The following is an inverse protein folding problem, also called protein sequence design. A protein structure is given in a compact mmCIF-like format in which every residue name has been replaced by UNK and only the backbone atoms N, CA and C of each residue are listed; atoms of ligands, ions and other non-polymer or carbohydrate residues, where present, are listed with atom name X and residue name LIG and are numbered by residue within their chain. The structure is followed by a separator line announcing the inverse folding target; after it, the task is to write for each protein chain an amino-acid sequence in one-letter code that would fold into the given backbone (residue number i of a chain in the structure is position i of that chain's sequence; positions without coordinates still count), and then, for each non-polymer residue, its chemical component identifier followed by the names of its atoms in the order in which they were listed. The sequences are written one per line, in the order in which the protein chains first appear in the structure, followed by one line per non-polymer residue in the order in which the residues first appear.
data_IF_536248186608
#
_entry.id   IF_536248186608
#
_cell.length_a   1.000
_cell.length_b   1.000
_cell.length_c   1.000
_cell.angle_alpha   90.00
_cell.angle_beta   90.00
_cell.angle_gamma   90.00
#
_symmetry.space_group_name_H-M   'P 1'
#
loop_
_entity.id
_entity.type
_entity.pdbx_description
1 polymer ?
#
# COMPACT_ATOMS: atom_id res chain seq x y z
N UNK A 1 39.70 76.20 14.70
CA UNK A 1 39.78 74.57 14.99
C UNK A 1 39.03 74.00 14.55
N UNK A 2 38.96 72.95 13.76
CA UNK A 2 38.15 71.38 13.58
C UNK A 2 36.69 71.83 13.28
N UNK A 3 36.04 71.46 12.01
CA UNK A 3 36.11 70.76 11.06
C UNK A 3 34.85 70.30 10.94
N UNK A 4 34.11 70.48 10.06
CA UNK A 4 32.67 69.39 10.04
C UNK A 4 32.95 68.02 8.97
N UNK A 5 32.12 67.00 9.27
CA UNK A 5 31.77 65.93 8.68
C UNK A 5 30.62 65.55 8.75
N UNK A 6 29.82 65.68 7.34
CA UNK A 6 28.46 65.03 7.21
C UNK A 6 28.30 63.20 7.31
N UNK A 7 27.30 62.48 7.41
CA UNK A 7 27.07 61.61 7.56
C UNK A 7 25.62 61.20 6.60
N UNK A 8 25.85 60.19 5.64
CA UNK A 8 24.56 60.32 4.76
C UNK A 8 23.91 58.98 5.71
N UNK A 9 22.38 59.15 5.56
CA UNK A 9 21.60 57.86 5.22
C UNK A 9 21.96 56.92 4.01
N UNK A 10 22.07 55.77 4.86
CA UNK A 10 21.44 54.34 3.66
C UNK A 10 21.24 53.22 4.38
N UNK A 11 20.25 52.91 4.18
CA UNK A 11 19.25 51.42 4.69
C UNK A 11 19.77 50.71 5.61
N UNK A 12 19.10 50.11 6.38
CA UNK A 12 19.41 48.52 7.27
C UNK A 12 19.58 47.64 6.38
N UNK A 13 20.48 46.71 6.29
CA UNK A 13 20.62 45.26 5.96
C UNK A 13 20.45 44.50 7.52
N UNK A 14 19.11 44.04 7.48
CA UNK A 14 19.33 42.90 8.56
C UNK A 14 19.98 41.90 8.26
N UNK A 15 21.24 41.44 8.63
CA UNK A 15 22.07 40.44 8.53
C UNK A 15 21.75 39.69 9.59
N UNK A 16 21.18 38.27 9.19
CA UNK A 16 21.00 36.60 10.24
C UNK A 16 22.15 36.53 10.94
N UNK A 17 22.25 37.08 12.43
CA UNK A 17 22.82 36.39 13.25
C UNK A 17 22.57 34.72 13.77
N UNK A 18 23.55 33.86 13.27
CA UNK A 18 23.76 32.79 13.49
C UNK A 18 24.33 32.42 14.67
N UNK A 19 24.70 31.36 15.29
CA UNK A 19 25.07 31.77 16.86
C UNK A 19 24.03 30.22 17.68
N UNK A 20 23.89 29.15 17.09
CA UNK A 20 24.59 28.07 17.70
C UNK A 20 24.53 27.49 19.27
N UNK A 21 24.53 26.06 19.94
CA UNK A 21 24.80 25.33 19.23
C UNK A 21 24.74 24.46 20.39
N UNK A 22 24.26 23.03 20.55
CA UNK A 22 24.72 21.86 21.47
C UNK A 22 24.25 20.76 21.31
N UNK A 23 23.89 19.96 20.59
CA UNK A 23 23.54 18.24 20.88
C UNK A 23 23.77 17.46 19.65
N UNK A 24 25.13 17.56 18.85
CA UNK A 24 25.32 16.52 18.69
C UNK A 24 25.91 15.12 19.01
N UNK A 25 24.97 14.16 19.31
CA UNK A 25 25.47 12.59 19.43
C UNK A 25 25.74 11.90 18.51
N UNK A 26 26.98 11.94 17.93
CA UNK A 26 27.40 10.89 16.86
C UNK A 26 27.01 9.36 17.49
N UNK A 27 26.81 8.53 16.50
CA UNK A 27 27.07 6.95 17.01
C UNK A 27 26.65 6.92 15.58
N UNK A 28 27.81 6.43 14.66
CA UNK A 28 27.96 4.98 14.18
C UNK A 28 27.26 5.01 12.64
N UNK A 29 28.21 5.04 11.28
CA UNK A 29 27.19 4.31 10.41
C UNK A 29 26.36 2.92 10.49
N UNK A 30 25.29 2.86 10.84
CA UNK A 30 24.72 0.99 11.01
C UNK A 30 24.19 1.04 9.71
N UNK A 31 24.78 -0.11 8.91
CA UNK A 31 24.44 -0.76 7.50
C UNK A 31 22.94 -0.96 8.35
N UNK A 32 21.93 0.03 6.85
CA UNK A 32 20.86 -0.09 7.02
C UNK A 32 20.17 -0.79 6.53
N UNK A 33 19.72 -2.00 7.32
CA UNK A 33 19.50 -3.65 6.41
C UNK A 33 18.17 -3.13 6.30
N UNK A 34 17.96 -3.23 4.76
CA UNK A 34 16.30 -3.27 4.04
C UNK A 34 15.65 -4.45 5.00
N UNK A 35 14.70 -3.73 5.59
CA UNK A 35 13.49 -4.73 6.03
C UNK A 35 12.72 -4.69 5.17
N UNK A 36 12.18 -5.45 4.33
CA UNK A 36 10.96 -6.35 3.62
C UNK A 36 9.63 -6.87 4.78
N UNK A 37 8.34 -5.74 5.15
CA UNK A 37 7.67 -6.70 5.46
C UNK A 37 7.20 -7.27 4.16
N UNK A 38 7.49 -8.99 4.37
CA UNK A 38 6.49 -10.17 3.52
C UNK A 38 5.48 -10.40 4.61
N UNK A 39 4.25 -10.49 3.83
CA UNK A 39 3.13 -11.11 4.25
C UNK A 39 3.26 -12.46 4.14
N UNK A 40 3.87 -13.20 5.34
CA UNK A 40 4.25 -14.73 5.04
C UNK A 40 2.70 -15.07 5.37
N UNK A 41 1.85 -15.80 5.00
CA UNK A 41 0.52 -16.11 4.85
C UNK A 41 0.89 -17.56 5.62
N UNK A 42 0.75 -18.33 7.05
CA UNK A 42 0.98 -19.34 6.68
C UNK A 42 -0.52 -20.11 6.56
N UNK A 43 -1.35 -20.81 5.77
CA UNK A 43 -2.31 -21.43 5.29
C UNK A 43 -2.16 -22.97 6.11
N UNK A 44 -2.96 -23.57 6.80
CA UNK A 44 -3.12 -24.76 7.40
C UNK A 44 -3.06 -26.18 5.99
N UNK A 45 -2.10 -26.34 5.53
CA UNK A 45 -2.53 -27.39 4.35
C UNK A 45 -1.24 -28.25 4.34
N UNK A 46 -1.03 -29.87 3.66
CA UNK A 46 0.33 -29.88 3.54
C UNK A 46 0.78 -29.89 2.59
N UNK A 47 1.45 -28.85 2.73
CA UNK A 47 2.38 -28.17 1.77
C UNK A 47 3.90 -29.86 1.60
N UNK A 48 3.64 -29.80 0.61
CA UNK A 48 4.46 -31.17 -0.38
C UNK A 48 6.30 -30.58 0.55
N UNK A 49 6.81 -31.73 0.86
CA UNK A 49 8.54 -31.02 0.96
C UNK A 49 9.03 -30.86 0.19
N UNK A 50 9.03 -31.13 -1.36
CA UNK A 50 9.26 -30.48 -2.40
C UNK A 50 8.94 -28.87 -2.25
N UNK A 51 7.84 -28.73 -1.77
CA UNK A 51 7.84 -26.85 -2.47
C UNK A 51 8.13 -26.37 -1.08
N UNK A 52 8.24 -27.03 -0.04
CA UNK A 52 9.21 -26.79 0.78
C UNK A 52 10.88 -26.56 0.69
N UNK A 53 10.88 -27.16 -0.03
CA UNK A 53 12.37 -27.06 -0.40
C UNK A 53 12.70 -26.01 -1.22
N UNK A 54 12.27 -25.89 -2.42
CA UNK A 54 11.74 -24.86 -2.91
C UNK A 54 11.34 -23.69 -2.70
N UNK A 55 10.59 -23.36 -1.93
CA UNK A 55 10.23 -22.21 -0.99
C UNK A 55 11.37 -21.81 0.13
N UNK A 56 12.25 -22.91 0.39
CA UNK A 56 13.45 -22.13 1.24
C UNK A 56 14.71 -21.68 0.83
N UNK A 57 14.93 -22.56 -0.64
CA UNK A 57 15.78 -22.02 -1.62
C UNK A 57 15.81 -20.92 -2.18
N UNK A 58 14.59 -20.35 -2.36
CA UNK A 58 14.60 -18.96 -2.55
C UNK A 58 14.59 -18.11 -1.92
N UNK A 59 14.10 -18.19 0.00
CA UNK A 59 14.27 -17.21 0.21
C UNK A 59 15.94 -17.01 1.16
N UNK A 60 17.21 -18.72 0.52
CA UNK A 60 17.94 -18.96 1.04
C UNK A 60 18.88 -17.57 -0.15
N UNK A 61 18.55 -17.76 -1.73
CA UNK A 61 18.91 -16.54 -2.20
C UNK A 61 18.39 -15.39 -2.01
N UNK A 62 17.36 -15.30 -1.94
CA UNK A 62 16.94 -14.04 -1.63
C UNK A 62 17.59 -12.91 -0.60
N UNK A 63 17.60 -13.85 0.86
CA UNK A 63 17.91 -13.28 2.11
C UNK A 63 18.93 -13.82 3.07
N UNK A 64 19.75 -14.84 2.28
CA UNK A 64 21.33 -15.54 2.87
C UNK A 64 20.33 -16.67 3.40
N UNK A 65 21.26 -17.01 4.59
CA UNK A 65 20.81 -18.16 5.85
C UNK A 65 19.09 -18.08 6.40
N UNK A 66 18.30 -18.99 5.83
CA UNK A 66 16.93 -19.33 6.09
C UNK A 66 17.05 -19.53 7.55
N UNK A 67 17.78 -20.40 7.91
CA UNK A 67 17.72 -20.24 9.82
C UNK A 67 17.61 -19.13 10.44
N UNK A 68 19.27 -18.44 9.72
CA UNK A 68 19.39 -16.77 10.56
C UNK A 68 17.74 -15.94 10.53
N UNK A 69 17.47 -16.22 9.34
CA UNK A 69 16.15 -15.12 9.18
C UNK A 69 15.05 -15.96 10.24
N UNK A 70 14.79 -17.34 9.94
CA UNK A 70 13.64 -17.98 10.36
C UNK A 70 13.76 -17.65 12.47
N UNK A 71 15.09 -17.50 12.38
CA UNK A 71 15.28 -17.45 14.06
C UNK A 71 15.49 -15.91 14.38
N UNK A 72 15.35 -14.89 13.60
CA UNK A 72 15.10 -13.16 13.48
C UNK A 72 13.81 -12.91 13.37
N UNK A 73 13.09 -14.02 13.15
CA UNK A 73 11.48 -13.90 13.08
C UNK A 73 11.41 -13.88 14.72
N UNK A 74 10.19 -13.31 15.40
CA UNK A 74 10.20 -13.09 16.46
C UNK A 74 9.46 -14.51 16.40
N UNK A 75 9.82 -15.22 17.72
CA UNK A 75 8.86 -16.45 17.93
C UNK A 75 7.33 -16.05 18.27
N UNK A 76 6.49 -16.96 17.76
CA UNK A 76 5.32 -16.43 18.02
C UNK A 76 4.61 -16.89 19.35
N UNK A 77 4.10 -15.93 19.99
CA UNK A 77 3.54 -16.39 21.23
C UNK A 77 2.27 -17.43 20.82
N UNK A 78 1.56 -18.16 21.48
CA UNK A 78 0.30 -18.95 21.48
C UNK A 78 -0.68 -17.86 20.90
N UNK A 79 -1.33 -18.14 19.94
CA UNK A 79 -2.34 -17.29 19.77
C UNK A 79 -3.51 -17.16 20.76
N UNK A 80 -3.09 -15.94 20.93
CA UNK A 80 -4.75 -15.33 21.88
C UNK A 80 -5.35 -14.46 20.64
N UNK A 81 -6.60 -14.90 20.60
CA UNK A 81 -7.75 -14.16 19.79
C UNK A 81 -7.37 -12.64 19.29
N UNK A 82 -7.08 -12.08 18.31
CA UNK A 82 -6.58 -11.03 17.99
C UNK A 82 -7.35 -10.36 18.62
N UNK A 83 -7.21 -9.08 19.77
CA UNK A 83 -8.18 -8.20 20.74
C UNK A 83 -7.94 -7.51 18.98
N UNK A 84 -8.91 -6.84 18.70
CA UNK A 84 -9.35 -5.90 17.61
C UNK A 84 -9.42 -4.45 18.62
N UNK A 85 -8.80 -4.38 19.50
CA UNK A 85 -9.10 -3.56 20.65
C UNK A 85 -7.17 -2.81 20.27
N UNK A 86 -7.52 -1.03 19.97
CA UNK A 86 -5.90 -0.92 19.73
C UNK A 86 -5.88 0.19 21.45
N UNK A 87 -4.40 0.60 21.67
CA UNK A 87 -4.09 1.31 22.49
C UNK A 87 -4.25 2.89 22.48
N UNK A 88 -5.25 3.75 22.89
CA UNK A 88 -5.14 5.18 22.22
C UNK A 88 -5.01 5.92 23.64
N UNK A 89 -4.07 6.78 23.99
CA UNK A 89 -4.62 7.79 25.09
C UNK A 89 -4.89 9.21 25.01
N UNK A 90 -5.75 9.14 26.14
CA UNK A 90 -6.57 10.18 26.92
C UNK A 90 -5.70 10.99 27.79
N UNK A 91 -6.06 12.39 27.98
CA UNK A 91 -5.52 13.28 28.58
C UNK A 91 -4.43 12.81 30.07
N UNK A 92 -5.55 11.59 30.89
CA UNK A 92 -5.41 11.60 31.83
C UNK A 92 -5.01 9.64 32.03
N UNK A 93 -5.16 8.84 30.86
CA UNK A 93 -4.78 7.11 31.29
C UNK A 93 -4.68 6.94 29.46
N UNK A 94 -4.24 5.50 29.67
CA UNK A 94 -3.97 4.95 28.64
C UNK A 94 -5.61 3.95 28.24
N UNK A 95 -6.08 4.05 27.20
CA UNK A 95 -7.46 3.39 26.85
C UNK A 95 -7.42 2.26 26.09
N UNK A 96 -8.44 1.28 25.91
CA UNK A 96 -7.90 0.19 25.22
C UNK A 96 -9.50 0.57 24.33
N UNK A 97 -9.61 0.70 23.23
CA UNK A 97 -10.40 0.94 21.87
C UNK A 97 -10.91 -0.31 21.25
N UNK A 98 -12.17 -0.80 20.78
CA UNK A 98 -12.22 -1.33 19.65
C UNK A 98 -12.04 -0.60 18.27
N UNK A 99 -11.67 -1.32 17.95
CA UNK A 99 -10.44 -0.06 16.70
C UNK A 99 -11.75 -0.26 15.55
N UNK A 100 -12.88 -1.64 15.03
CA UNK A 100 -13.93 -1.79 14.47
C UNK A 100 -15.18 -0.66 14.37
N UNK A 101 -15.13 -0.78 15.70
CA UNK A 101 -16.48 0.07 16.39
C UNK A 101 -16.04 1.97 15.91
N UNK A 102 -14.43 2.17 16.49
CA UNK A 102 -13.73 3.79 16.32
C UNK A 102 -13.89 3.47 15.15
N UNK A 103 -13.50 2.77 13.76
CA UNK A 103 -13.33 2.94 12.63
C UNK A 103 -14.86 3.20 12.37
N UNK A 104 -16.04 2.76 12.76
CA UNK A 104 -17.17 2.99 11.55
C UNK A 104 -17.62 3.90 12.10
N UNK A 105 -17.92 4.35 13.71
CA UNK A 105 -17.85 5.89 13.82
C UNK A 105 -17.46 7.11 13.12
N UNK A 106 -15.93 6.96 12.65
CA UNK A 106 -14.51 7.69 12.80
C UNK A 106 -15.56 7.97 10.78
N UNK A 107 -15.80 6.89 10.07
CA UNK A 107 -16.00 6.79 8.68
C UNK A 107 -17.38 7.01 8.52
N UNK A 108 -18.61 6.61 9.16
CA UNK A 108 -19.70 6.63 8.54
C UNK A 108 -19.98 8.48 8.09
N UNK A 109 -19.16 9.63 8.01
CA UNK A 109 -19.51 10.77 8.30
C UNK A 109 -19.38 10.92 6.70
N UNK A 110 -18.48 10.32 6.52
CA UNK A 110 -17.52 10.29 4.95
C UNK A 110 -18.37 8.95 3.72
N UNK A 111 -19.31 8.44 3.90
CA UNK A 111 -20.16 7.84 3.53
C UNK A 111 -19.38 6.41 3.37
N UNK A 112 -18.88 6.16 4.41
CA UNK A 112 -17.98 4.81 4.38
C UNK A 112 -18.79 3.73 5.26
N UNK A 113 -19.19 2.38 5.00
CA UNK A 113 -19.78 1.27 5.76
C UNK A 113 -19.00 0.17 5.70
N UNK A 114 -19.20 -0.77 6.58
CA UNK A 114 -18.11 -1.82 6.81
C UNK A 114 -18.17 -2.57 5.31
N UNK A 115 -16.97 -2.88 4.73
CA UNK A 115 -17.40 -3.92 3.95
C UNK A 115 -17.35 -5.46 3.70
N UNK A 116 -18.18 -5.76 5.16
CA UNK A 116 -18.45 -7.35 5.63
C UNK A 116 -17.07 -7.94 6.57
N UNK A 117 -17.37 -9.11 6.92
CA UNK A 117 -15.94 -9.59 7.94
C UNK A 117 -15.53 -10.64 6.96
N UNK A 118 -14.36 -10.72 6.21
CA UNK A 118 -14.06 -11.63 5.78
C UNK A 118 -13.58 -13.12 7.15
N UNK A 119 -13.67 -13.74 6.70
CA UNK A 119 -13.77 -15.40 7.48
C UNK A 119 -12.56 -15.84 8.22
N UNK A 120 -11.58 -14.97 8.11
CA UNK A 120 -10.24 -15.58 8.81
C UNK A 120 -10.11 -14.80 10.37
N UNK A 121 -10.69 -14.79 11.43
CA UNK A 121 -9.95 -14.54 12.43
C UNK A 121 -8.75 -13.58 12.71
N UNK A 122 -8.15 -14.28 11.73
CA UNK A 122 -6.07 -14.04 12.13
C UNK A 122 -5.63 -12.67 11.54
N UNK A 123 -6.86 -11.79 10.60
CA UNK A 123 -6.09 -10.75 9.88
C UNK A 123 -6.58 -9.29 10.71
N UNK A 124 -5.76 -8.74 10.87
CA UNK A 124 -5.47 -7.47 11.65
C UNK A 124 -5.94 -6.28 10.98
N UNK A 125 -6.59 -6.87 10.06
CA UNK A 125 -7.23 -5.97 8.50
C UNK A 125 -8.72 -5.34 8.38
N UNK A 126 -9.60 -4.31 8.10
CA UNK A 126 -10.66 -4.21 8.41
C UNK A 126 -10.68 -2.88 7.12
N UNK A 127 -11.69 -3.49 6.53
CA UNK A 127 -12.17 -3.01 5.32
C UNK A 127 -13.61 -2.43 5.23
N UNK A 128 -13.67 -0.92 4.57
CA UNK A 128 -15.06 -0.21 4.73
C UNK A 128 -14.80 0.02 2.65
N UNK A 129 -16.24 -0.38 2.43
CA UNK A 129 -16.76 0.67 1.05
C UNK A 129 -17.50 1.69 0.98
N UNK A 130 -17.47 2.94 0.10
CA UNK A 130 -18.08 4.00 0.11
C UNK A 130 -19.52 3.27 -0.19
N UNK A 131 -20.26 4.12 0.19
CA UNK A 131 -21.61 3.87 0.02
C UNK A 131 -21.83 5.05 -1.58
N UNK A 132 -21.13 5.65 -1.47
CA UNK A 132 -21.12 6.51 -2.92
C UNK A 132 -20.06 5.53 -4.04
N UNK A 133 -19.86 4.09 -4.37
CA UNK A 133 -19.34 3.79 -4.99
C UNK A 133 -20.40 3.69 -6.43
N UNK A 134 -19.49 2.89 -7.38
CA UNK A 134 -20.82 2.53 -8.33
C UNK A 134 -21.03 1.49 -8.93
N UNK A 135 -22.45 0.83 -9.52
CA UNK A 135 -21.72 -0.59 -9.89
C UNK A 135 -20.99 -0.60 -10.73
N UNK A 136 -20.22 0.31 -11.65
CA UNK A 136 -19.19 -0.07 -12.56
C UNK A 136 -17.68 0.04 -12.01
N UNK A 137 -17.65 1.11 -10.44
CA UNK A 137 -16.08 1.14 -9.69
C UNK A 137 -16.53 1.00 -8.22
N UNK A 138 -15.91 -0.10 -7.90
CA UNK A 138 -16.36 0.07 -5.80
C UNK A 138 -14.98 0.88 -5.59
N UNK A 139 -15.19 1.26 -4.22
CA UNK A 139 -14.28 2.24 -3.54
C UNK A 139 -14.28 2.19 -2.07
N UNK A 140 -13.11 1.65 -1.88
CA UNK A 140 -12.60 1.00 -0.50
C UNK A 140 -11.42 1.80 -0.10
N UNK A 141 -11.40 2.02 1.73
CA UNK A 141 -10.64 1.86 2.78
C UNK A 141 -10.26 0.73 3.38
N UNK A 142 -8.99 0.61 3.29
CA UNK A 142 -8.76 -0.44 4.10
C UNK A 142 -8.15 -0.02 5.07
N UNK A 143 -7.77 -0.52 6.78
CA UNK A 143 -6.39 -0.38 7.89
C UNK A 143 -6.07 -1.54 7.94
N UNK A 144 -4.98 -1.42 8.92
CA UNK A 144 -4.15 -2.94 8.66
C UNK A 144 -3.55 -2.07 10.55
N UNK A 145 -3.49 -2.66 11.78
CA UNK A 145 -3.45 -2.43 12.82
C UNK A 145 -1.99 -3.70 12.98
N UNK A 146 -0.53 -2.97 13.16
CA UNK A 146 0.32 -3.59 13.34
C UNK A 146 1.34 -3.19 14.21
N UNK A 147 2.82 -3.60 14.73
CA UNK A 147 3.29 -3.18 15.95
C UNK A 147 3.30 -4.50 17.28
N UNK A 148 3.77 -4.06 18.07
CA UNK A 148 3.48 -4.95 19.55
C UNK A 148 3.70 -3.80 20.55
N UNK A 149 2.65 -3.89 21.47
CA UNK A 149 1.30 -4.34 21.58
C UNK A 149 0.89 -3.49 19.46
N UNK A 150 0.28 -3.59 19.11
CA UNK A 150 -0.31 -3.01 17.78
C UNK A 150 -0.56 -1.52 17.50
N UNK A 151 0.25 -0.36 17.58
CA UNK A 151 0.57 0.77 17.98
C UNK A 151 0.23 1.18 16.87
N UNK A 152 0.87 0.84 15.65
CA UNK A 152 0.82 1.53 14.57
C UNK A 152 -0.67 0.94 13.67
N UNK A 153 -1.20 2.38 13.01
CA UNK A 153 -1.97 1.91 11.76
C UNK A 153 -1.91 2.39 10.55
N UNK A 154 -1.92 1.57 9.60
CA UNK A 154 -1.42 2.03 7.81
C UNK A 154 -2.86 1.64 7.71
N UNK A 155 -2.58 2.07 6.48
CA UNK A 155 -4.60 2.65 5.61
C UNK A 155 -4.22 2.33 3.85
N UNK A 156 -5.13 1.59 2.71
CA UNK A 156 -4.51 1.79 1.72
C UNK A 156 -6.35 2.17 1.38
N UNK A 157 -5.67 3.39 0.07
CA UNK A 157 -7.08 3.38 -0.98
C UNK A 157 -7.03 2.31 -1.87
N UNK A 158 -8.39 2.01 -2.38
CA UNK A 158 -8.56 1.12 -3.18
C UNK A 158 -9.44 1.43 -4.06
N UNK A 159 -9.51 1.21 -5.63
CA UNK A 159 -10.54 0.67 -6.87
C UNK A 159 -10.72 -0.29 -6.85
N UNK A 160 -12.36 -0.58 -7.35
CA UNK A 160 -12.16 -1.64 -8.05
C UNK A 160 -12.94 -2.20 -8.98
N UNK A 161 -13.01 -3.01 -10.15
CA UNK A 161 -13.68 -3.28 -10.84
C UNK A 161 -14.04 -5.00 -11.28
N UNK A 162 -14.53 -5.38 -10.66
CA UNK A 162 -14.61 -7.09 -10.36
C UNK A 162 -14.49 -7.93 -11.54
N UNK A 163 -14.68 -7.85 -13.03
CA UNK A 163 -14.70 -8.22 -13.89
C UNK A 163 -12.54 -7.92 -14.20
N UNK A 164 -12.39 -6.94 -13.73
CA UNK A 164 -10.74 -6.46 -13.95
C UNK A 164 -10.01 -6.92 -13.17
N UNK A 165 -10.33 -7.19 -11.99
CA UNK A 165 -10.24 -7.45 -10.60
C UNK A 165 -9.79 -9.02 -10.73
N UNK A 166 -10.31 -9.62 -11.27
CA UNK A 166 -11.05 -11.52 -11.48
C UNK A 166 -9.64 -11.62 -12.60
N UNK A 167 -9.50 -10.67 -13.67
CA UNK A 167 -8.55 -10.81 -14.23
C UNK A 167 -6.97 -11.19 -13.85
N UNK A 168 -6.79 -9.85 -13.13
CA UNK A 168 -5.54 -9.37 -12.63
C UNK A 168 -5.37 -10.52 -11.80
N UNK A 169 -6.27 -10.91 -11.14
CA UNK A 169 -6.03 -12.32 -9.92
C UNK A 169 -5.48 -13.51 -11.01
N UNK A 170 -6.34 -13.95 -11.96
CA UNK A 170 -5.87 -14.65 -12.55
C UNK A 170 -4.58 -14.70 -12.88
N UNK A 171 -4.04 -13.46 -13.79
CA UNK A 171 -3.02 -13.34 -14.27
C UNK A 171 -1.83 -13.28 -13.17
N UNK A 172 -1.86 -12.81 -11.67
CA UNK A 172 -1.31 -12.68 -10.96
C UNK A 172 -0.82 -14.57 -10.56
N UNK A 173 -1.80 -15.06 -10.50
CA UNK A 173 -1.51 -16.86 -10.22
C UNK A 173 -0.42 -17.58 -11.55
N UNK A 174 -0.86 -16.97 -12.28
CA UNK A 174 -0.56 -17.45 -13.92
C UNK A 174 0.85 -17.13 -13.70
N UNK A 175 1.39 -16.06 -13.14
CA UNK A 175 2.97 -15.31 -13.18
C UNK A 175 3.73 -15.98 -11.90
N UNK A 176 2.82 -15.72 -10.65
CA UNK A 176 3.45 -16.46 -9.67
C UNK A 176 4.28 -17.74 -9.42
N UNK A 177 5.25 -18.22 -8.81
CA UNK A 177 5.91 -19.77 -8.66
C UNK A 177 4.71 -20.11 -8.04
N UNK A 178 4.47 -21.53 -8.21
CA UNK A 178 3.17 -22.45 -7.70
C UNK A 178 3.43 -22.46 -5.61
N UNK A 179 4.27 -22.77 -5.27
CA UNK A 179 4.03 -22.57 -3.81
C UNK A 179 3.80 -20.93 -3.33
N UNK A 180 3.43 -19.98 -3.95
CA UNK A 180 2.67 -17.84 -3.52
C UNK A 180 1.29 -18.40 -4.11
N UNK A 181 0.84 -19.29 -4.89
CA UNK A 181 -0.20 -19.16 -5.55
C UNK A 181 -1.58 -19.46 -4.48
N UNK A 182 -1.27 -20.40 -3.61
CA UNK A 182 -2.46 -20.49 -1.86
C UNK A 182 -2.26 -19.19 -1.23
N UNK A 183 -1.35 -18.62 -0.96
CA UNK A 183 -0.99 -17.09 -0.31
C UNK A 183 -1.59 -16.07 -0.87
N UNK A 184 -1.89 -16.45 -2.11
CA UNK A 184 -2.97 -15.11 -3.07
C UNK A 184 -3.66 -15.33 -3.38
N UNK A 185 -4.46 -16.45 -2.89
CA UNK A 185 -5.97 -16.95 -3.70
C UNK A 185 -6.99 -16.55 -2.69
N UNK A 186 -6.78 -16.07 -1.11
CA UNK A 186 -7.52 -15.87 -0.17
C UNK A 186 -7.08 -14.00 -0.24
N UNK A 187 -7.43 -13.10 -0.92
CA UNK A 187 -7.31 -11.80 -0.38
C UNK A 187 -9.01 -11.25 -0.31
N UNK A 188 -9.30 -10.32 0.84
CA UNK A 188 -10.12 -10.06 1.25
C UNK A 188 -10.65 -8.99 0.03
N UNK A 189 -12.20 -9.18 -0.43
CA UNK A 189 -12.97 -8.29 -1.52
C UNK A 189 -13.19 -7.03 -1.11
N UNK A 190 -11.95 -6.27 -0.49
CA UNK A 190 -11.43 -4.70 -0.20
C UNK A 190 -10.19 -4.33 -0.68
N UNK A 191 -9.62 -5.50 -0.76
CA UNK A 191 -8.46 -5.35 -1.50
C UNK A 191 -8.06 -5.68 -2.95
N UNK A 192 -7.87 -4.89 -3.51
CA UNK A 192 -7.96 -4.33 -5.27
C UNK A 192 -6.69 -3.94 -5.55
N UNK A 193 -6.39 -4.36 -6.47
CA UNK A 193 -5.31 -4.45 -7.30
C UNK A 193 -4.81 -2.94 -7.80
N UNK A 194 -5.77 -2.20 -7.91
CA UNK A 194 -5.53 -0.46 -7.75
C UNK A 194 -6.04 -0.13 -6.20
N UNK A 195 -4.88 0.04 -5.80
CA UNK A 195 -4.62 0.07 -4.27
C UNK A 195 -3.44 1.36 -4.31
N UNK A 196 -3.58 2.11 -3.39
CA UNK A 196 -2.68 3.36 -2.91
C UNK A 196 -2.63 3.81 -1.30
N UNK A 197 -1.28 3.49 -1.10
CA UNK A 197 -0.99 2.85 0.01
C UNK A 197 -0.98 5.50 0.95
N UNK A 198 -2.30 5.01 1.96
CA UNK A 198 -3.23 6.52 2.54
C UNK A 198 -1.80 6.95 2.76
N UNK A 199 -1.07 6.62 3.98
CA UNK A 199 -0.15 6.87 5.12
C UNK A 199 0.73 7.44 4.30
N UNK A 200 1.17 6.96 2.63
CA UNK A 200 2.45 7.54 2.11
C UNK A 200 1.58 9.11 1.24
N UNK A 201 0.44 8.74 0.51
CA UNK A 201 0.06 9.48 0.36
C UNK A 201 -0.12 11.01 1.42
N UNK A 202 -0.57 10.80 2.30
CA UNK A 202 -0.71 11.81 3.94
C UNK A 202 0.04 12.06 3.91
N UNK A 203 1.35 11.38 4.15
CA UNK A 203 2.73 11.96 4.56
C UNK A 203 2.37 11.70 6.40
N UNK A 204 2.17 10.11 6.36
CA UNK A 204 1.90 9.95 7.67
C UNK A 204 3.57 8.95 8.48
N UNK A 205 3.92 9.20 9.31
CA UNK A 205 5.28 8.89 9.84
C UNK A 205 5.68 7.81 9.83
N UNK A 206 6.41 6.55 10.51
CA UNK A 206 6.67 5.72 10.20
C UNK A 206 6.40 4.59 9.47
N UNK A 207 6.74 4.11 8.48
CA UNK A 207 6.27 3.01 7.47
C UNK A 207 4.58 3.83 7.17
N UNK A 208 4.35 4.87 6.88
CA UNK A 208 3.54 5.27 6.09
C UNK A 208 2.34 4.90 6.97
N UNK A 209 2.88 4.54 8.17
CA UNK A 209 1.51 4.87 9.20
C UNK A 209 1.43 5.72 10.67
N UNK A 210 0.25 5.89 11.16
CA UNK A 210 0.02 6.53 11.97
C UNK A 210 0.84 6.09 13.62
N UNK A 211 1.53 6.69 14.33
CA UNK A 211 1.97 5.99 15.33
C UNK A 211 0.57 6.56 16.62
N UNK A 212 -0.50 5.45 16.38
CA UNK A 212 -1.62 5.89 17.61
C UNK A 212 -1.51 6.36 18.94
N UNK A 213 -0.74 5.88 19.25
CA UNK A 213 0.17 5.99 20.38
C UNK A 213 0.14 7.49 20.93
N UNK A 214 0.64 8.43 19.76
CA UNK A 214 0.50 9.85 20.03
C UNK A 214 -0.63 10.35 19.76
N UNK A 215 -1.62 9.92 19.73
CA UNK A 215 -3.05 10.70 19.44
C UNK A 215 -4.20 10.10 20.35
N UNK A 216 -5.18 11.02 21.13
CA UNK A 216 -6.16 10.37 21.54
C UNK A 216 -7.48 10.14 20.62
N UNK A 217 -8.35 9.25 20.72
CA UNK A 217 -9.21 9.30 19.99
C UNK A 217 -9.82 10.15 19.12
N UNK A 218 -10.36 11.15 19.67
CA UNK A 218 -10.58 12.38 18.73
C UNK A 218 -9.83 12.71 17.76
N UNK A 219 -8.15 12.93 18.03
CA UNK A 219 -7.55 13.55 17.32
C UNK A 219 -7.00 12.29 16.62
N UNK A 220 -6.89 11.28 16.41
CA UNK A 220 -6.83 10.05 15.76
C UNK A 220 -8.06 10.02 14.51
N UNK A 221 -9.30 10.01 15.02
CA UNK A 221 -10.09 10.36 14.47
C UNK A 221 -10.33 11.09 13.08
N UNK A 222 -9.58 12.35 14.19
CA UNK A 222 -9.79 13.65 12.36
C UNK A 222 -8.34 13.60 11.59
N UNK A 223 -7.12 13.09 12.00
CA UNK A 223 -6.38 12.72 10.98
C UNK A 223 -6.58 11.49 10.10
N UNK A 224 -6.89 10.51 10.13
CA UNK A 224 -8.07 9.39 9.69
C UNK A 224 -9.17 10.21 8.76
N UNK A 225 -9.93 11.07 9.12
CA UNK A 225 -10.86 11.74 8.58
C UNK A 225 -10.26 12.46 7.49
N UNK A 226 -9.44 13.40 7.78
CA UNK A 226 -8.52 14.61 7.06
C UNK A 226 -8.25 14.17 5.95
N UNK A 227 -7.46 12.94 6.16
CA UNK A 227 -6.69 11.99 5.11
C UNK A 227 -7.61 11.67 3.92
N UNK A 228 -8.52 10.47 4.22
CA UNK A 228 -9.81 10.32 3.42
C UNK A 228 -10.73 11.19 2.60
N UNK A 229 -10.86 12.25 3.48
CA UNK A 229 -11.40 13.39 3.06
C UNK A 229 -10.72 14.27 1.73
N UNK A 230 -10.01 14.32 1.40
CA UNK A 230 -8.58 14.74 0.92
C UNK A 230 -8.38 13.67 -0.27
N UNK A 231 -8.22 12.86 0.16
CA UNK A 231 -7.42 11.70 -0.84
C UNK A 231 -8.50 10.70 -1.47
N UNK A 232 -9.46 10.03 -0.70
CA UNK A 232 -10.67 9.36 -1.25
C UNK A 232 -11.52 10.54 -1.75
N UNK A 233 -12.19 11.12 -0.72
CA UNK A 233 -13.58 12.09 -1.57
C UNK A 233 -13.13 12.42 -2.17
N UNK A 234 -12.18 13.82 -1.96
CA UNK A 234 -12.33 15.07 -2.98
C UNK A 234 -11.62 14.57 -4.55
N UNK A 235 -10.91 13.54 -4.46
CA UNK A 235 -9.48 13.13 -5.75
C UNK A 235 -10.51 11.76 -6.37
N UNK A 236 -10.64 11.12 -5.30
CA UNK A 236 -11.13 9.57 -6.26
C UNK A 236 -12.67 9.18 -6.42
N UNK A 237 -13.63 10.24 -5.33
CA UNK A 237 -14.26 10.28 -5.72
C UNK A 237 -15.25 10.59 -7.01
N UNK A 238 -15.15 10.98 -8.41
CA UNK A 238 -15.43 11.40 -9.48
C UNK A 238 -14.95 10.41 -10.47
N UNK A 239 -14.09 9.01 -10.03
CA UNK A 239 -13.77 7.76 -10.85
C UNK A 239 -14.93 7.05 -10.83
N UNK A 240 -16.02 7.36 -11.44
CA UNK A 240 -17.48 6.46 -11.59
C UNK A 240 -17.68 4.92 -12.45
N UNK A 241 -16.61 5.42 -13.27
CA UNK A 241 -16.87 4.17 -14.90
C UNK A 241 -15.45 3.81 -14.77
N UNK A 242 -15.54 3.27 -15.83
CA UNK A 242 -14.14 1.69 -16.81
C UNK A 242 -13.39 2.77 -17.12
N UNK A 243 -13.37 3.89 -17.93
CA UNK A 243 -13.13 5.05 -18.50
C UNK A 243 -12.28 5.81 -17.55
N UNK A 244 -13.01 6.33 -16.92
CA UNK A 244 -12.10 7.23 -15.61
C UNK A 244 -11.08 6.67 -14.51
N UNK A 245 -11.61 5.18 -14.22
CA UNK A 245 -10.31 4.34 -13.88
C UNK A 245 -9.40 3.46 -14.53
N UNK A 246 -9.48 3.44 -15.63
CA UNK A 246 -8.04 3.51 -16.43
C UNK A 246 -7.38 4.54 -16.72
N UNK A 247 -8.26 5.57 -17.09
CA UNK A 247 -6.79 6.92 -17.26
C UNK A 247 -6.27 6.99 -16.13
N UNK A 248 -7.01 6.76 -14.88
CA UNK A 248 -6.22 7.02 -13.23
C UNK A 248 -5.44 6.05 -13.10
N UNK A 249 -5.48 4.55 -13.61
CA UNK A 249 -4.89 3.34 -13.71
C UNK A 249 -3.20 3.94 -14.17
N UNK A 250 -3.34 4.24 -15.78
CA UNK A 250 -2.31 4.36 -16.66
C UNK A 250 -1.59 5.39 -16.17
N UNK A 251 -1.81 6.40 -15.70
CA UNK A 251 -1.14 7.40 -14.68
C UNK A 251 0.07 7.35 -13.73
N UNK A 252 1.32 8.04 -13.75
CA UNK A 252 2.36 7.32 -12.96
C UNK A 252 2.32 9.13 -12.15
N UNK A 253 1.71 9.49 -11.60
CA UNK A 253 1.42 10.87 -11.00
C UNK A 253 0.67 11.16 -9.59
N UNK A 254 1.86 11.87 -9.20
CA UNK A 254 0.89 12.07 -7.63
C UNK A 254 -0.32 12.69 -7.48
N UNK A 255 -0.98 12.15 -6.71
CA UNK A 255 -0.70 11.43 -5.55
C UNK A 255 -0.42 9.60 -5.52
N UNK A 256 -1.51 9.43 -6.70
CA UNK A 256 -1.38 8.38 -7.41
C UNK A 256 -0.66 7.14 -8.12
N UNK A 257 0.46 7.62 -7.47
CA UNK A 257 1.93 6.65 -8.25
C UNK A 257 1.73 5.38 -8.35
N UNK A 258 1.96 4.59 -9.32
CA UNK A 258 2.48 3.28 -9.64
C UNK A 258 3.78 2.94 -7.80
N UNK A 259 2.70 1.83 -7.51
CA UNK A 259 3.95 1.33 -6.36
C UNK A 259 5.26 0.58 -7.07
N UNK A 260 6.32 1.06 -6.00
CA UNK A 260 7.33 0.79 -6.63
C UNK A 260 8.09 -0.51 -7.19
N UNK A 261 7.07 -1.36 -6.64
CA UNK A 261 7.55 -2.71 -6.47
C UNK A 261 6.35 -3.78 -7.38
N UNK A 262 6.58 -4.77 -7.90
CA UNK A 262 5.56 -5.46 -8.33
C UNK A 262 4.09 -5.52 -8.75
N UNK A 263 3.83 -4.50 -8.87
CA UNK A 263 2.40 -4.71 -9.39
C UNK A 263 1.73 -5.31 -10.79
N UNK A 264 2.33 -6.16 -11.10
CA UNK A 264 1.96 -7.22 -11.89
C UNK A 264 0.38 -7.07 -12.20
N UNK A 265 -0.19 -7.19 -10.95
CA UNK A 265 -1.41 -7.12 -11.03
C UNK A 265 -2.85 -5.83 -11.55
N UNK A 266 -1.95 -4.56 -11.25
CA UNK A 266 -2.46 -3.54 -11.75
C UNK A 266 -2.15 -3.31 -13.06
N UNK A 267 -0.97 -4.32 -13.74
CA UNK A 267 -0.69 -3.99 -15.17
C UNK A 267 -1.18 -4.81 -16.02
N UNK A 268 -2.37 -5.87 -15.39
CA UNK A 268 -3.18 -6.68 -16.04
C UNK A 268 -4.66 -6.02 -15.91
N UNK A 269 -4.59 -5.48 -14.31
CA UNK A 269 -5.77 -4.73 -14.75
C UNK A 269 -6.25 -3.68 -15.89
N UNK A 270 -5.06 -2.64 -15.29
CA UNK A 270 -5.09 -1.75 -16.92
C UNK A 270 -5.03 -2.26 -18.01
N UNK A 271 -4.09 -2.93 -18.37
CA UNK A 271 -4.97 -4.04 -19.96
C UNK A 271 -6.26 -4.50 -20.36
N UNK A 272 -6.57 -4.70 -19.18
CA UNK A 272 -7.93 -5.46 -19.14
C UNK A 272 -8.75 -4.62 -19.94
N UNK A 273 -9.05 -3.18 -18.60
CA UNK A 273 -9.88 -2.16 -18.72
C UNK A 273 -9.71 -1.50 -20.48
N UNK A 274 -8.57 -1.21 -20.85
CA UNK A 274 -7.85 -0.89 -22.03
C UNK A 274 -8.67 -1.42 -22.92
N UNK A 275 -8.48 -2.61 -23.10
CA UNK A 275 -8.60 -3.76 -23.97
C UNK A 275 -9.95 -3.57 -24.05
N UNK A 276 -11.09 -3.38 -22.89
CA UNK A 276 -12.52 -3.08 -22.85
C UNK A 276 -13.04 -1.83 -23.47
N UNK A 277 -12.13 -0.97 -23.23
CA UNK A 277 -12.65 0.52 -23.92
C UNK A 277 -12.20 0.63 -25.57
N UNK A 278 -11.59 -0.53 -25.90
CA UNK A 278 -11.02 -0.44 -27.35
C UNK A 278 -10.02 0.12 -27.23
N UNK A 279 -9.24 0.04 -26.47
CA UNK A 279 -8.17 1.14 -27.04
C UNK A 279 -6.84 0.24 -27.60
N UNK A 280 -6.04 0.54 -28.57
CA UNK A 280 -5.01 0.36 -29.24
C UNK A 280 -4.34 -0.81 -28.75
N UNK A 281 -3.43 -2.18 -28.73
CA UNK A 281 -2.73 -2.95 -28.10
C UNK A 281 -1.28 -2.28 -28.36
N UNK A 282 -0.50 -1.81 -29.11
CA UNK A 282 0.53 -0.68 -29.77
C UNK A 282 0.28 0.69 -28.90
N UNK A 283 -0.85 0.69 -28.40
CA UNK A 283 -0.88 1.84 -27.30
C UNK A 283 -0.85 1.52 -26.14
N UNK A 284 -1.31 0.18 -25.50
CA UNK A 284 -1.41 -0.32 -24.44
C UNK A 284 -0.07 -0.71 -23.54
N UNK A 285 0.65 -1.48 -24.68
CA UNK A 285 2.30 -1.65 -24.74
C UNK A 285 3.22 -0.70 -24.53
N UNK A 286 2.94 0.67 -25.10
CA UNK A 286 3.60 1.49 -24.93
C UNK A 286 3.50 2.33 -23.48
N UNK A 287 2.40 2.12 -22.79
CA UNK A 287 2.20 2.48 -21.84
C UNK A 287 2.75 1.50 -20.67
N UNK A 288 2.77 0.28 -20.77
CA UNK A 288 2.26 -0.77 -19.84
C UNK A 288 4.20 -0.98 -19.96
N UNK A 289 5.01 -1.01 -20.75
CA UNK A 289 6.13 -1.40 -20.62
C UNK A 289 7.34 -1.06 -19.83
N UNK A 290 7.03 0.46 -19.96
CA UNK A 290 8.12 0.96 -18.88
C UNK A 290 7.54 1.25 -17.51
N UNK A 291 6.23 0.78 -16.93
CA UNK A 291 6.01 -0.28 -15.73
C UNK A 291 7.00 -1.19 -15.48
N UNK A 292 6.46 -2.02 -16.17
CA UNK A 292 6.84 -3.02 -15.67
C UNK A 292 8.59 -3.57 -16.02
N UNK A 293 9.12 -2.66 -16.79
CA UNK A 293 11.05 -2.58 -16.94
C UNK A 293 11.30 -1.87 -15.57
N UNK A 294 10.23 -0.98 -14.84
CA UNK A 294 10.98 -0.09 -13.65
C UNK A 294 11.02 -0.94 -12.57
N UNK A 295 10.26 -2.81 -12.17
CA UNK A 295 10.44 -3.20 -11.16
C UNK A 295 11.19 -4.70 -11.70
N UNK A 296 11.07 -5.29 -12.96
CA UNK A 296 11.83 -6.00 -13.32
C UNK A 296 13.06 -5.93 -13.56
N UNK A 297 14.63 -6.10 -12.59
CA UNK A 297 16.35 -6.02 -12.90
C UNK A 297 16.66 -7.38 -12.35
N UNK A 298 17.36 -7.70 -13.19
CA UNK A 298 17.61 -9.31 -13.36
C UNK A 298 18.85 -10.05 -12.58
N UNK A 299 18.21 -11.23 -11.32
CA UNK A 299 18.97 -12.16 -12.15
C UNK A 299 18.53 -13.80 -12.44
N UNK A 300 17.80 -14.39 -13.27
CA UNK A 300 17.53 -15.53 -13.33
C UNK A 300 16.26 -15.01 -15.54
N UNK A 301 17.05 -15.64 -15.99
CA UNK A 301 17.09 -16.23 -17.80
C UNK A 301 15.79 -16.66 -17.81
N UNK A 302 15.01 -17.03 -16.38
CA UNK A 302 14.18 -18.42 -16.68
C UNK A 302 12.37 -17.23 -16.90
N UNK A 303 12.65 -16.41 -16.48
CA UNK A 303 11.44 -15.46 -16.30
C UNK A 303 11.20 -14.29 -17.82
N UNK A 304 9.91 -14.54 -18.21
CA UNK A 304 9.43 -13.43 -19.56
C UNK A 304 9.64 -11.98 -18.93
N UNK A 305 10.20 -10.94 -20.36
CA UNK A 305 10.89 -9.94 -20.27
C UNK A 305 9.81 -9.16 -20.06
N UNK A 306 9.73 -7.60 -19.89
CA UNK A 306 8.77 -6.83 -19.50
C UNK A 306 7.87 -7.32 -20.91
N UNK A 307 8.21 -6.84 -21.92
CA UNK A 307 7.40 -7.21 -23.40
C UNK A 307 6.55 -8.42 -23.55
N UNK A 308 7.14 -9.72 -23.12
CA UNK A 308 6.71 -10.40 -23.44
C UNK A 308 5.54 -10.88 -22.38
N UNK A 309 5.74 -10.83 -21.23
CA UNK A 309 4.60 -10.26 -20.23
C UNK A 309 3.59 -9.64 -20.33
N UNK A 310 3.97 -8.10 -21.33
CA UNK A 310 3.04 -6.85 -21.45
C UNK A 310 1.74 -7.96 -22.56
N UNK A 311 3.19 -8.25 -23.49
CA UNK A 311 2.01 -8.91 -24.89
C UNK A 311 1.39 -10.23 -24.55
N UNK A 312 1.81 -11.17 -23.64
CA UNK A 312 0.57 -12.24 -23.20
C UNK A 312 -0.36 -11.49 -22.33
N UNK A 313 -0.27 -10.62 -21.66
CA UNK A 313 -1.49 -10.00 -20.72
C UNK A 313 -2.63 -9.33 -21.65
N UNK A 314 -1.89 -8.51 -22.85
CA UNK A 314 -3.06 -8.11 -23.72
C UNK A 314 -3.53 -8.97 -24.67
N UNK A 315 -2.64 -9.99 -24.73
CA UNK A 315 -3.62 -11.28 -25.31
C UNK A 315 -4.63 -11.84 -24.44
N UNK A 316 -4.04 -12.32 -23.50
CA UNK A 316 -5.27 -12.99 -22.22
C UNK A 316 -6.30 -12.06 -22.35
N UNK A 317 -6.04 -10.63 -22.11
CA UNK A 317 -7.23 -9.55 -22.09
C UNK A 317 -8.33 -10.12 -23.04
N UNK A 318 -7.46 -9.93 -24.43
CA UNK A 318 -8.26 -9.65 -25.84
C UNK A 318 -9.62 -11.70 -25.44
N UNK A 319 -8.74 -12.59 -25.19
CA UNK A 319 -9.65 -13.76 -25.08
C UNK A 319 -10.48 -13.79 -23.73
N UNK A 320 -10.17 -13.08 -22.92
CA UNK A 320 -11.66 -12.91 -21.75
C UNK A 320 -12.43 -12.28 -21.82
N UNK A 321 -12.19 -10.82 -22.86
CA UNK A 321 -13.44 -10.17 -23.60
C UNK A 321 -13.80 -10.95 -24.85
N UNK A 322 -13.83 -12.05 -25.28
CA UNK A 322 -14.47 -12.50 -26.22
C UNK A 322 -15.27 -13.47 -25.94
N UNK A 323 -14.97 -14.06 -24.78
CA UNK A 323 -15.48 -15.32 -24.23
C UNK A 323 -16.48 -15.12 -22.89
N UNK A 324 -16.76 -13.81 -22.49
CA UNK A 324 -17.40 -13.36 -21.74
C UNK A 324 -18.80 -12.28 -22.09
#
# INVERSE_FOLDING_TARGET
MSGPEDKEHRPAVTELSDGAANRASSSSASTAGRHFMVHIVRAPGVVSDADKAQAKALLESEFGDYERFRKSLPKEAPPTKPSKTIPVWTADSKQSIDLVHFLTETLQHLGYVPAGRNADEDHNEIGFRAAWSSPAVEHFVSFNAWGRPNQYLSASISLGHTPADLFADQARLNFLPAAYRDIYARQPIWQKHMSFELGRIASWGLRFSLDITEFSASSLARQIEDSIRTFAVEKLSSVKDVGSMFELGVRDEEPFRWPKWGDTPRVAMVAYLGRKLGRDADELRSTLIPYVAKFKSPPDTSEPSAEEFVDRVLRDADVALATG
#
